data_IF_968368501753
#
_entry.id   IF_968368501753
#
_cell.length_a   1.000
_cell.length_b   1.000
_cell.length_c   1.000
_cell.angle_alpha   90.00
_cell.angle_beta   90.00
_cell.angle_gamma   90.00
#
_symmetry.space_group_name_H-M   'P 1'
#
loop_
_entity.id
_entity.type
_entity.pdbx_description
1 polymer ?
#
# COMPACT_ATOMS: atom_id res chain seq x y z
N UNK A 1 -7.97 1.29 8.34
CA UNK A 1 -9.27 2.33 8.70
C UNK A 1 -9.83 3.44 7.19
N UNK A 2 -8.92 3.92 6.82
CA UNK A 2 -9.29 4.72 5.35
C UNK A 2 -10.49 4.16 4.30
N UNK A 3 -10.16 2.54 3.90
CA UNK A 3 -11.02 1.77 2.74
C UNK A 3 -12.20 1.69 3.65
N UNK A 4 -12.43 1.02 4.85
CA UNK A 4 -14.01 0.55 5.85
C UNK A 4 -15.29 1.98 5.48
N UNK A 5 -14.03 3.44 5.99
CA UNK A 5 -14.85 4.29 5.85
C UNK A 5 -15.34 4.60 4.36
N UNK A 6 -14.29 4.86 3.94
CA UNK A 6 -15.12 4.76 2.53
C UNK A 6 -16.20 3.91 1.56
N UNK A 7 -15.79 2.85 2.01
CA UNK A 7 -16.95 1.84 1.28
C UNK A 7 -18.26 2.15 2.08
N UNK A 8 -18.13 2.55 4.03
CA UNK A 8 -19.46 3.12 4.33
C UNK A 8 -20.31 4.02 3.82
N UNK A 9 -18.94 5.03 3.41
CA UNK A 9 -19.75 6.63 2.51
C UNK A 9 -19.82 6.27 1.14
N UNK A 10 -19.50 4.73 0.37
CA UNK A 10 -20.10 4.36 -1.29
C UNK A 10 -21.80 4.10 -0.89
N UNK A 11 -21.66 3.45 0.20
CA UNK A 11 -23.30 2.97 0.52
C UNK A 11 -24.24 3.70 1.17
N UNK A 12 -23.62 4.93 1.36
CA UNK A 12 -25.01 6.04 1.46
C UNK A 12 -25.69 5.88 2.77
N UNK A 13 -26.61 6.27 3.23
CA UNK A 13 -27.58 5.72 4.38
C UNK A 13 -27.48 4.87 4.59
N UNK A 14 -27.41 3.71 3.59
CA UNK A 14 -27.64 2.14 4.40
C UNK A 14 -26.24 1.48 4.96
N UNK A 15 -25.49 2.45 4.80
CA UNK A 15 -23.68 2.32 5.08
C UNK A 15 -24.25 2.68 6.71
N UNK A 16 -25.15 3.08 7.39
CA UNK A 16 -25.31 3.43 8.56
C UNK A 16 -26.11 2.67 9.63
N UNK A 17 -27.38 1.85 8.53
CA UNK A 17 -27.63 1.12 9.34
C UNK A 17 -27.23 0.16 10.37
N UNK A 18 -27.75 -0.62 11.03
CA UNK A 18 -27.00 -1.16 12.30
C UNK A 18 -26.98 -3.21 11.05
N UNK A 19 -28.28 -3.42 10.79
CA UNK A 19 -28.76 -4.19 9.91
C UNK A 19 -27.62 -4.31 8.88
N UNK A 20 -27.16 -3.25 8.12
CA UNK A 20 -26.11 -3.36 7.47
C UNK A 20 -24.42 -3.66 7.77
N UNK A 21 -24.48 -3.71 9.13
CA UNK A 21 -23.27 -3.97 9.68
C UNK A 21 -21.98 -3.34 9.48
N UNK A 22 -21.83 -2.61 8.61
CA UNK A 22 -20.39 -1.85 8.10
C UNK A 22 -20.35 -0.52 8.72
N UNK A 23 -20.75 -0.10 9.99
CA UNK A 23 -20.42 0.56 10.82
C UNK A 23 -20.32 -0.30 12.19
N UNK A 24 -20.13 -1.50 12.70
CA UNK A 24 -20.29 -1.87 13.37
C UNK A 24 -18.47 -2.70 13.73
N UNK A 25 -18.72 -2.97 12.17
CA UNK A 25 -17.51 -3.92 11.50
C UNK A 25 -15.58 -2.71 11.41
N UNK A 26 -16.58 -1.12 11.27
CA UNK A 26 -15.61 -0.13 11.42
C UNK A 26 -15.46 -0.08 12.58
N UNK A 27 -16.37 -0.13 13.50
CA UNK A 27 -15.78 0.19 14.75
C UNK A 27 -15.17 -0.69 15.73
N UNK A 28 -15.57 -1.86 15.21
CA UNK A 28 -14.29 -3.56 15.50
C UNK A 28 -12.85 -3.57 15.46
N UNK A 29 -12.81 -3.10 13.63
CA UNK A 29 -11.92 -3.58 13.04
C UNK A 29 -10.35 -1.60 13.56
N UNK A 30 -11.49 -0.85 14.29
CA UNK A 30 -10.28 0.25 14.74
C UNK A 30 -9.16 0.05 15.53
N UNK A 31 -9.61 -0.84 16.53
CA UNK A 31 -8.98 -1.20 17.21
C UNK A 31 -7.52 -2.34 16.55
N UNK A 32 -7.16 -2.53 15.76
CA UNK A 32 -6.41 -3.17 14.71
C UNK A 32 -4.83 -2.24 14.73
N UNK A 33 -5.74 -0.71 14.99
CA UNK A 33 -4.72 0.20 14.72
C UNK A 33 -3.93 0.72 15.73
N UNK A 34 -3.93 0.05 16.88
CA UNK A 34 -3.22 -0.26 18.38
C UNK A 34 -2.90 -1.12 19.04
N UNK A 35 -3.90 -1.97 18.91
CA UNK A 35 -3.28 -3.02 19.30
C UNK A 35 -2.23 -3.77 18.86
N UNK A 36 -1.77 -4.81 19.43
CA UNK A 36 -0.36 -5.44 19.36
C UNK A 36 0.59 -4.35 18.99
N UNK A 37 0.93 -2.49 19.41
CA UNK A 37 1.48 -1.46 19.48
C UNK A 37 0.66 -0.98 18.29
N UNK A 38 1.08 0.20 18.93
CA UNK A 38 0.79 1.69 17.71
C UNK A 38 1.41 1.42 16.71
N UNK A 39 0.75 1.62 15.50
CA UNK A 39 0.72 1.65 14.07
C UNK A 39 2.22 2.89 14.07
N UNK A 40 2.46 3.79 14.38
CA UNK A 40 3.57 5.20 14.25
C UNK A 40 4.74 4.30 14.81
N UNK A 41 4.18 3.36 16.29
CA UNK A 41 5.71 2.84 16.60
C UNK A 41 6.31 1.96 16.23
N UNK A 42 5.10 0.86 15.26
CA UNK A 42 5.56 -0.35 14.39
C UNK A 42 6.05 0.41 13.10
N UNK A 43 5.85 0.92 13.02
CA UNK A 43 6.31 1.45 11.18
C UNK A 43 7.95 2.29 11.77
N UNK A 44 8.21 2.73 13.25
CA UNK A 44 9.58 3.16 13.64
C UNK A 44 10.31 1.76 13.51
N UNK A 45 9.92 1.02 14.39
CA UNK A 45 10.41 -0.11 14.45
C UNK A 45 10.64 -1.31 13.53
N UNK A 46 9.91 -0.85 12.02
CA UNK A 46 10.60 -1.54 10.99
C UNK A 46 11.70 -0.40 10.97
N UNK A 47 11.70 0.80 10.60
CA UNK A 47 12.69 1.23 9.98
C UNK A 47 14.01 1.57 11.15
N UNK A 48 14.06 1.40 11.75
CA UNK A 48 14.89 0.94 12.89
C UNK A 48 15.64 -0.65 12.76
N UNK A 49 15.01 -1.59 11.95
CA UNK A 49 15.42 -2.80 12.01
C UNK A 49 16.53 -2.42 10.37
N UNK A 50 15.75 -1.61 9.73
CA UNK A 50 16.20 -1.13 8.37
C UNK A 50 17.46 -0.44 8.62
N UNK A 51 17.86 0.60 9.21
CA UNK A 51 19.04 0.70 9.94
C UNK A 51 19.94 0.27 10.06
N UNK A 52 19.23 -0.51 11.08
CA UNK A 52 20.45 -1.43 12.02
C UNK A 52 21.24 -2.86 10.51
N UNK A 53 20.24 -3.15 9.74
CA UNK A 53 20.93 -4.11 8.92
C UNK A 53 21.76 -3.05 7.87
N UNK A 54 21.36 -1.61 7.62
CA UNK A 54 22.28 -1.08 6.74
C UNK A 54 23.30 -0.61 6.96
N UNK A 55 23.38 -0.52 8.44
CA UNK A 55 24.60 0.22 8.77
C UNK A 55 25.77 -1.00 9.04
N UNK A 56 25.18 -2.39 9.62
CA UNK A 56 25.93 -3.16 9.67
C UNK A 56 26.30 -3.95 8.46
N UNK A 57 25.85 -4.03 7.53
CA UNK A 57 26.03 -4.61 6.21
C UNK A 57 26.99 -3.45 5.43
N UNK A 58 26.97 -2.18 5.45
CA UNK A 58 28.36 -1.08 5.18
C UNK A 58 29.18 -1.20 5.59
N UNK A 59 29.22 -1.47 6.99
CA UNK A 59 30.54 -1.37 8.12
C UNK A 59 31.52 -2.20 7.24
N UNK A 60 30.71 -3.83 7.68
CA UNK A 60 31.46 -5.49 7.17
C UNK A 60 31.91 -5.50 5.87
N UNK A 61 31.31 -4.30 4.77
CA UNK A 61 30.96 -4.71 3.73
C UNK A 61 30.86 -5.70 2.82
N UNK A 62 29.55 -6.00 3.42
CA UNK A 62 28.84 -7.29 2.69
C UNK A 62 27.21 -7.19 2.39
N UNK A 63 26.73 -7.87 1.60
CA UNK A 63 25.36 -7.88 0.68
C UNK A 63 24.59 -7.64 1.66
N UNK A 64 23.76 -6.81 0.99
CA UNK A 64 22.37 -7.30 1.91
C UNK A 64 21.84 -8.20 1.83
N UNK A 65 21.09 -9.14 2.76
CA UNK A 65 20.71 -10.43 2.96
C UNK A 65 19.16 -10.65 3.19
N UNK A 66 18.83 -9.54 4.50
CA UNK A 66 17.74 -9.56 5.05
C UNK A 66 16.95 -8.40 5.01
N UNK A 67 15.93 -8.75 5.55
CA UNK A 67 14.39 -7.17 5.47
C UNK A 67 14.18 -7.19 4.22
N UNK A 68 14.58 -8.15 2.89
CA UNK A 68 14.10 -7.52 1.41
C UNK A 68 14.98 -6.45 1.28
N UNK A 69 16.14 -6.29 1.71
CA UNK A 69 16.94 -5.31 1.05
C UNK A 69 18.30 -5.79 0.38
N UNK A 70 17.88 -6.69 -0.57
CA UNK A 70 18.27 -7.48 -1.49
C UNK A 70 18.65 -6.83 -2.32
N UNK A 71 17.35 -5.81 -2.88
CA UNK A 71 17.33 -5.26 -3.82
C UNK A 71 18.17 -3.91 -4.18
N UNK A 72 18.62 -3.90 -2.95
CA UNK A 72 20.10 -2.43 -2.39
C UNK A 72 21.66 -2.77 -2.83
N UNK A 73 21.69 -4.89 -3.20
CA UNK A 73 22.79 -5.02 -4.08
C UNK A 73 23.00 -5.01 -5.82
N UNK A 74 21.84 -3.99 -6.06
CA UNK A 74 21.75 -4.07 -7.40
C UNK A 74 22.11 -2.85 -7.77
N UNK A 75 22.59 -2.55 -9.33
CA UNK A 75 22.40 -1.05 -9.62
C UNK A 75 20.76 -0.44 -9.38
N UNK A 76 21.09 1.08 -9.13
CA UNK A 76 20.28 2.21 -8.48
C UNK A 76 19.28 2.13 -9.80
N UNK A 77 17.80 1.62 -9.59
CA UNK A 77 17.02 1.45 -10.36
C UNK A 77 16.45 3.02 -11.64
N UNK A 78 16.64 3.12 -12.83
CA UNK A 78 16.47 4.39 -13.29
C UNK A 78 14.81 4.57 -13.96
N UNK A 79 14.44 5.20 -13.47
CA UNK A 79 12.99 5.79 -13.94
C UNK A 79 13.38 6.62 -15.32
N UNK A 80 12.15 6.02 -16.35
CA UNK A 80 11.92 6.94 -16.92
C UNK A 80 11.60 8.05 -16.88
N UNK A 81 12.50 9.37 -17.43
CA UNK A 81 11.74 11.11 -17.74
C UNK A 81 10.42 11.61 -18.38
N UNK A 82 10.29 10.42 -18.89
CA UNK A 82 8.80 10.10 -19.71
C UNK A 82 8.13 8.95 -20.07
N UNK A 83 7.15 8.52 -18.94
CA UNK A 83 6.19 7.44 -19.03
C UNK A 83 5.01 7.45 -19.87
N UNK A 84 4.82 6.08 -20.55
CA UNK A 84 3.74 5.47 -21.06
C UNK A 84 2.96 4.60 -20.40
N UNK A 85 2.08 4.86 -21.02
CA UNK A 85 0.61 4.02 -20.54
C UNK A 85 0.96 2.57 -20.38
N UNK A 86 2.21 2.08 -21.30
CA UNK A 86 2.28 0.87 -21.34
C UNK A 86 3.77 0.64 -20.52
N UNK A 87 4.46 1.45 -20.01
CA UNK A 87 5.57 1.55 -19.22
C UNK A 87 4.93 1.38 -17.51
N UNK A 88 3.88 2.30 -17.30
CA UNK A 88 3.40 2.54 -15.87
C UNK A 88 2.91 1.17 -15.45
N UNK A 89 2.22 0.74 -16.34
CA UNK A 89 1.68 -0.65 -15.62
C UNK A 89 2.54 -2.21 -15.81
N UNK A 90 3.72 -1.50 -16.74
CA UNK A 90 5.04 -2.90 -16.51
C UNK A 90 5.52 -3.58 -15.46
N UNK A 91 5.47 -4.42 -14.61
CA UNK A 91 5.90 -4.99 -13.51
C UNK A 91 7.26 -4.82 -12.98
N UNK A 92 8.17 -4.49 -14.07
CA UNK A 92 9.57 -3.64 -13.83
C UNK A 92 9.66 -2.47 -13.37
N UNK A 93 8.81 -1.27 -14.40
CA UNK A 93 8.93 -0.18 -14.00
C UNK A 93 8.30 0.14 -12.20
N UNK A 94 7.37 -0.34 -11.82
CA UNK A 94 7.01 -0.73 -10.78
C UNK A 94 7.46 -1.29 -9.75
N UNK A 95 8.12 -2.26 -9.65
CA UNK A 95 9.11 -2.52 -9.02
C UNK A 95 10.44 -2.14 -8.76
N UNK A 96 11.15 -1.69 -9.73
CA UNK A 96 11.87 -0.24 -9.91
C UNK A 96 11.63 0.82 -9.00
N UNK A 97 10.35 1.69 -8.95
CA UNK A 97 10.21 2.48 -8.64
C UNK A 97 9.97 2.29 -7.10
N UNK A 98 9.31 1.63 -6.56
CA UNK A 98 8.94 0.96 -4.78
C UNK A 98 10.56 0.71 -4.68
N UNK A 99 11.54 0.37 -4.98
CA UNK A 99 12.80 -0.20 -5.06
C UNK A 99 13.63 1.12 -4.88
N UNK A 100 13.47 2.02 -5.42
CA UNK A 100 14.31 3.54 -5.72
C UNK A 100 13.79 4.37 -4.48
N UNK A 101 12.08 4.18 -4.19
CA UNK A 101 11.80 4.81 -3.06
C UNK A 101 12.45 4.41 -1.52
N UNK A 102 12.55 3.29 -1.32
CA UNK A 102 12.95 2.45 -0.35
C UNK A 102 14.38 3.07 0.00
N UNK A 103 14.84 2.42 -1.33
CA UNK A 103 16.52 2.69 -1.39
C UNK A 103 17.03 4.16 -1.13
N UNK A 104 16.36 5.09 -1.59
CA UNK A 104 16.62 6.69 -0.97
C UNK A 104 16.33 7.10 0.02
N UNK A 105 14.97 6.58 0.83
CA UNK A 105 14.62 7.01 2.30
C UNK A 105 15.44 6.72 2.89
N UNK A 106 16.04 5.22 3.09
CA UNK A 106 16.99 4.51 3.63
C UNK A 106 18.53 5.12 3.50
N UNK A 107 18.90 5.87 2.98
CA UNK A 107 19.69 6.37 2.97
C UNK A 107 19.81 7.61 3.14
N UNK A 108 19.01 8.31 3.14
CA UNK A 108 18.34 9.94 3.58
C UNK A 108 18.46 9.58 4.85
N UNK A 109 17.58 8.42 5.64
CA UNK A 109 17.39 8.40 6.87
C UNK A 109 18.85 8.19 7.74
N UNK A 110 19.84 7.30 7.28
CA UNK A 110 20.81 6.89 7.96
C UNK A 110 21.82 7.98 7.70
N UNK A 111 21.82 9.23 6.61
CA UNK A 111 22.63 10.24 6.30
C UNK A 111 22.25 10.89 7.44
N UNK A 112 20.87 10.84 7.90
CA UNK A 112 20.42 12.22 8.93
C UNK A 112 20.29 11.99 10.29
N UNK A 113 20.64 10.70 10.95
CA UNK A 113 20.94 10.21 12.05
C UNK A 113 22.47 10.47 12.24
N UNK A 114 22.66 10.16 11.22
CA UNK A 114 24.71 10.26 11.23
C UNK A 114 24.69 11.19 11.61
N UNK A 115 24.05 12.33 10.85
CA UNK A 115 24.50 14.04 11.01
C UNK A 115 24.11 14.12 12.55
N UNK A 116 23.32 13.82 13.41
CA UNK A 116 22.47 14.45 14.42
C UNK A 116 23.35 13.77 15.39
N UNK A 117 24.06 12.61 15.53
CA UNK A 117 25.15 11.57 16.23
C UNK A 117 26.62 12.40 15.98
N UNK A 118 26.95 12.94 15.00
CA UNK A 118 27.98 13.89 14.76
C UNK A 118 27.85 15.14 15.18
N UNK A 119 26.73 15.54 15.66
CA UNK A 119 26.62 16.72 16.26
C UNK A 119 26.30 16.99 18.08
N UNK A 120 26.68 15.40 18.24
CA UNK A 120 26.98 14.93 19.72
C UNK A 120 25.61 14.37 20.28
N UNK A 121 24.28 14.34 19.42
CA UNK A 121 22.84 13.10 20.30
C UNK A 121 23.33 11.88 20.14
N UNK A 122 22.93 11.58 21.35
CA UNK A 122 22.40 9.97 21.54
C UNK A 122 22.02 9.14 20.12
N UNK A 123 21.94 8.03 20.33
CA UNK A 123 21.60 7.28 18.88
C UNK A 123 19.74 7.38 19.23
N UNK A 124 19.72 7.51 20.43
CA UNK A 124 18.03 7.33 20.42
C UNK A 124 17.28 8.76 20.34
N UNK A 125 18.16 10.22 20.54
CA UNK A 125 17.95 10.65 20.49
C UNK A 125 17.98 11.18 18.64
N UNK A 126 18.95 11.27 17.93
CA UNK A 126 19.22 10.92 16.70
C UNK A 126 18.26 10.47 15.50
N UNK A 127 17.29 9.59 16.26
CA UNK A 127 16.71 8.40 15.63
C UNK A 127 15.19 8.99 15.47
N UNK A 128 15.05 9.72 16.99
CA UNK A 128 13.65 11.00 17.32
C UNK A 128 14.06 11.85 16.09
N UNK A 129 14.34 12.24 16.29
CA UNK A 129 15.10 13.62 15.50
C UNK A 129 14.82 13.45 14.34
N UNK A 130 15.03 12.45 13.65
CA UNK A 130 14.55 11.49 11.97
C UNK A 130 13.36 11.03 12.14
N UNK A 131 12.33 11.22 12.79
CA UNK A 131 10.67 10.31 12.62
C UNK A 131 10.39 10.85 11.53
N UNK A 132 10.41 11.38 10.36
CA UNK A 132 9.67 11.95 9.24
C UNK A 132 10.25 11.15 8.53
N UNK A 133 11.36 10.92 8.16
CA UNK A 133 11.72 9.69 6.81
C UNK A 133 11.39 8.21 7.42
N UNK A 134 11.75 8.29 8.92
CA UNK A 134 11.60 6.19 9.68
C UNK A 134 10.64 6.48 9.23
N UNK A 135 9.16 7.49 9.41
CA UNK A 135 7.82 6.97 8.90
C UNK A 135 7.60 6.75 7.25
N UNK A 136 8.34 7.51 6.66
CA UNK A 136 7.88 7.42 5.50
C UNK A 136 9.26 6.06 4.78
N UNK A 137 10.02 5.84 5.46
CA UNK A 137 10.83 4.59 5.25
C UNK A 137 9.83 3.23 5.36
N UNK A 138 9.05 3.20 6.52
CA UNK A 138 8.32 2.28 7.14
C UNK A 138 7.66 1.81 6.23
N UNK A 139 6.56 2.76 5.79
CA UNK A 139 5.52 2.65 4.69
C UNK A 139 6.32 2.46 3.33
N UNK A 140 7.39 2.84 2.94
CA UNK A 140 8.10 2.53 1.56
C UNK A 140 8.35 1.34 1.88
N UNK A 141 8.67 0.59 2.72
CA UNK A 141 8.95 -1.04 3.24
C UNK A 141 7.68 -1.69 2.84
N UNK A 142 6.81 -1.40 3.90
CA UNK A 142 5.79 -2.14 3.46
C UNK A 142 4.71 -1.89 2.06
N UNK A 143 5.01 -1.25 1.25
CA UNK A 143 4.16 -1.06 -0.07
C UNK A 143 5.05 -1.62 -0.78
N UNK A 144 6.56 -1.84 -0.91
CA UNK A 144 7.07 -2.75 -1.34
C UNK A 144 7.06 -4.57 -1.21
N UNK A 145 6.87 -4.80 0.25
CA UNK A 145 6.83 -6.05 0.23
C UNK A 145 5.06 -6.49 0.12
N UNK A 146 4.08 -5.70 -0.29
CA UNK A 146 2.90 -5.75 -0.41
C UNK A 146 2.82 -6.17 -2.07
N UNK A 147 3.87 -5.28 -2.93
CA UNK A 147 3.69 -5.42 -3.98
C UNK A 147 5.19 -6.94 -4.72
N UNK A 148 5.84 -7.37 -3.83
CA UNK A 148 6.28 -8.22 -3.88
C UNK A 148 5.90 -9.55 -3.51
N UNK A 149 5.14 -9.76 -3.23
CA UNK A 149 3.87 -10.36 -2.57
C UNK A 149 2.44 -10.59 -4.08
N UNK A 150 2.33 -9.29 -4.41
CA UNK A 150 1.57 -9.42 -5.80
C UNK A 150 2.43 -10.10 -6.83
N UNK A 151 3.85 -9.61 -7.29
CA UNK A 151 4.64 -9.91 -8.02
C UNK A 151 4.71 -11.30 -7.78
N UNK A 152 5.00 -12.27 -6.60
CA UNK A 152 5.05 -13.71 -6.91
C UNK A 152 3.85 -14.38 -6.81
N UNK A 153 2.43 -14.11 -6.44
CA UNK A 153 1.40 -14.97 -6.97
C UNK A 153 1.02 -14.60 -8.16
N UNK A 154 1.45 -13.25 -8.71
CA UNK A 154 1.16 -13.57 -10.38
C UNK A 154 2.23 -14.49 -10.68
N UNK A 155 3.54 -14.85 -11.06
CA UNK A 155 4.34 -15.65 -10.91
C UNK A 155 4.25 -17.31 -10.88
N UNK A 156 3.07 -17.55 -10.09
CA UNK A 156 2.93 -18.88 -9.24
C UNK A 156 1.56 -19.21 -10.40
N UNK A 157 1.01 -18.24 -11.08
CA UNK A 157 -0.12 -18.28 -11.59
C UNK A 157 0.14 -18.54 -12.95
N UNK A 158 -0.54 -19.81 -13.65
CA UNK A 158 -0.23 -20.66 -15.21
C UNK A 158 -1.30 -20.04 -15.91
N UNK A 159 -2.76 -19.86 -15.18
CA UNK A 159 -3.96 -19.17 -16.06
C UNK A 159 -3.83 -18.55 -16.23
N UNK A 160 -4.24 -18.18 -17.53
CA UNK A 160 -3.62 -16.62 -18.26
C UNK A 160 -4.79 -15.09 -18.07
N UNK A 161 -6.20 -16.05 -18.09
CA UNK A 161 -6.90 -14.98 -17.54
C UNK A 161 -7.07 -14.70 -16.10
N UNK A 162 -6.39 -15.80 -14.97
CA UNK A 162 -6.27 -15.06 -13.83
C UNK A 162 -5.11 -14.17 -13.69
N UNK A 163 -4.01 -14.74 -14.77
CA UNK A 163 -2.70 -13.86 -14.18
C UNK A 163 -2.94 -12.21 -14.74
N UNK A 164 -3.94 -12.02 -16.12
CA UNK A 164 -4.15 -10.93 -16.21
C UNK A 164 -4.94 -10.15 -15.19
N UNK A 165 -6.15 -11.25 -14.68
CA UNK A 165 -6.90 -9.93 -13.52
C UNK A 165 -5.83 -9.74 -12.07
N UNK A 166 -4.80 -10.42 -12.01
CA UNK A 166 -3.59 -10.40 -11.10
C UNK A 166 -3.04 -8.99 -11.28
N UNK A 167 -2.59 -9.23 -12.72
CA UNK A 167 -1.39 -8.20 -13.27
C UNK A 167 -2.44 -6.67 -12.60
N UNK A 168 -3.64 -6.70 -13.28
CA UNK A 168 -4.62 -5.30 -13.12
C UNK A 168 -4.82 -4.87 -11.67
N UNK A 169 -5.15 -6.05 -10.46
CA UNK A 169 -4.54 -5.70 -9.51
C UNK A 169 -3.83 -5.20 -8.91
N UNK A 170 -2.32 -5.60 -9.05
CA UNK A 170 -0.95 -5.33 -9.06
C UNK A 170 -0.86 -4.16 -9.66
N UNK A 171 -1.35 -3.20 -10.49
CA UNK A 171 -1.27 -2.32 -11.53
C UNK A 171 -2.14 -1.17 -10.63
N UNK A 172 -3.34 -1.60 -10.24
CA UNK A 172 -4.49 -0.43 -9.66
C UNK A 172 -3.58 -0.61 -8.07
N UNK A 173 -3.05 -1.11 -7.04
CA UNK A 173 -2.06 -0.96 -6.17
C UNK A 173 -1.17 -0.12 -6.18
N UNK A 174 -0.27 -0.17 -7.29
CA UNK A 174 1.03 0.49 -7.22
C UNK A 174 0.27 1.88 -7.81
N UNK A 175 -0.42 2.12 -8.89
CA UNK A 175 -0.28 3.37 -9.53
C UNK A 175 -1.11 4.12 -8.80
N UNK A 176 -2.14 3.42 -8.25
CA UNK A 176 -2.86 4.59 -6.63
C UNK A 176 -1.86 4.75 -5.41
N UNK A 177 -1.13 4.02 -5.02
CA UNK A 177 0.03 4.27 -4.47
C UNK A 177 1.17 5.92 -4.76
N UNK A 178 1.35 5.61 -5.88
CA UNK A 178 1.74 6.43 -6.50
C UNK A 178 1.36 7.96 -6.80
N UNK A 179 -0.02 8.02 -7.14
CA UNK A 179 -0.64 8.61 -6.96
C UNK A 179 -1.46 9.65 -5.69
N UNK A 180 -1.50 8.74 -4.80
CA UNK A 180 -2.05 9.27 -3.60
C UNK A 180 -0.76 9.53 -2.07
N UNK A 181 0.35 9.11 -2.70
CA UNK A 181 1.69 8.86 -1.93
C UNK A 181 2.53 10.49 -2.45
N UNK A 182 2.25 11.52 -1.42
CA UNK A 182 3.68 12.83 -1.39
C UNK A 182 4.62 12.71 -1.12
N UNK A 183 5.32 11.34 -1.08
CA UNK A 183 6.21 11.13 -0.81
C UNK A 183 7.26 10.92 -2.35
N UNK A 184 6.46 10.38 -3.43
CA UNK A 184 6.95 10.45 -4.63
C UNK A 184 7.40 11.42 -5.23
N UNK A 185 6.43 12.80 -4.95
CA UNK A 185 6.98 13.90 -5.78
C UNK A 185 7.82 15.14 -4.59
N UNK A 186 7.72 14.98 -2.93
CA UNK A 186 8.46 15.14 -2.45
C UNK A 186 9.77 14.88 -2.68
N UNK A 187 10.02 13.58 -2.83
CA UNK A 187 11.95 12.96 -2.90
C UNK A 187 11.65 13.54 -4.24
N UNK A 188 10.95 13.81 -5.19
CA UNK A 188 11.67 13.76 -6.66
C UNK A 188 11.55 12.65 -7.37
N UNK A 189 10.81 11.03 -7.27
CA UNK A 189 10.97 9.75 -7.21
C UNK A 189 10.02 9.93 -8.77
N UNK A 190 9.07 11.22 -9.07
CA UNK A 190 8.38 11.10 -10.16
C UNK A 190 8.18 12.31 -10.72
N UNK A 191 8.18 12.71 -11.72
CA UNK A 191 7.66 14.05 -11.98
C UNK A 191 6.57 15.09 -12.08
N UNK A 192 6.15 16.03 -11.86
CA UNK A 192 4.36 16.12 -11.93
C UNK A 192 4.08 16.12 -13.62
N UNK A 193 4.44 15.69 -14.53
CA UNK A 193 4.17 14.99 -15.70
C UNK A 193 3.85 13.39 -16.02
N UNK A 194 4.77 12.63 -15.02
CA UNK A 194 4.95 11.52 -15.22
C UNK A 194 3.36 10.91 -14.08
N UNK A 195 3.48 11.89 -12.57
CA UNK A 195 1.96 12.05 -11.75
C UNK A 195 0.90 12.12 -12.58
N UNK A 196 0.62 13.16 -13.38
CA UNK A 196 -0.62 13.32 -14.33
C UNK A 196 -0.55 11.95 -15.10
N UNK A 197 0.33 11.73 -15.57
CA UNK A 197 0.01 10.13 -16.50
C UNK A 197 -0.03 9.22 -15.40
N UNK A 198 0.00 9.08 -14.24
CA UNK A 198 -0.36 8.26 -13.15
C UNK A 198 -1.43 8.47 -13.61
N UNK A 199 -2.12 9.41 -12.45
CA UNK A 199 -3.55 9.51 -12.46
C UNK A 199 -5.00 9.46 -13.01
N UNK A 200 -4.18 9.83 -14.56
CA UNK A 200 -5.37 9.53 -15.23
C UNK A 200 -5.43 8.07 -15.84
N UNK A 201 -4.07 7.43 -15.39
CA UNK A 201 -4.12 5.38 -15.31
C UNK A 201 -4.94 4.88 -14.29
N UNK A 202 -4.88 5.44 -13.18
CA UNK A 202 -5.92 5.23 -12.48
C UNK A 202 -7.06 5.56 -12.55
N UNK A 203 -7.50 6.01 -13.32
CA UNK A 203 -9.18 6.79 -13.61
C UNK A 203 -9.49 5.22 -14.76
N UNK A 204 -8.68 5.12 -15.38
CA UNK A 204 -8.69 3.84 -16.55
C UNK A 204 -8.92 2.53 -15.82
N UNK A 205 -7.52 2.22 -14.84
CA UNK A 205 -7.75 1.17 -14.13
C UNK A 205 -9.38 1.04 -13.80
N UNK A 206 -9.60 1.74 -12.78
CA UNK A 206 -11.25 1.50 -12.31
C UNK A 206 -11.87 0.91 -13.03
N UNK A 207 -12.10 1.53 -14.28
CA UNK A 207 -13.18 1.01 -15.36
C UNK A 207 -12.84 -0.28 -15.67
N UNK A 208 -11.88 -0.56 -15.87
CA UNK A 208 -11.38 -2.07 -16.60
C UNK A 208 -11.23 -2.93 -15.25
N UNK A 209 -11.75 -2.51 -14.03
CA UNK A 209 -11.69 -3.85 -12.87
C UNK A 209 -13.51 -3.40 -12.81
N UNK A 210 -14.43 -2.45 -12.91
CA UNK A 210 -15.31 -2.48 -12.89
C UNK A 210 -16.09 -3.90 -13.32
N UNK A 211 -15.93 -4.53 -14.41
CA UNK A 211 -16.65 -5.51 -14.78
C UNK A 211 -16.55 -6.89 -13.95
N UNK A 212 -15.15 -6.46 -13.09
CA UNK A 212 -14.54 -7.74 -12.10
C UNK A 212 -14.95 -7.55 -10.82
N UNK A 213 -15.31 -6.47 -10.11
CA UNK A 213 -15.57 -5.93 -9.40
C UNK A 213 -16.07 -7.04 -8.20
N UNK A 214 -17.27 -7.25 -8.86
CA UNK A 214 -18.50 -8.50 -8.58
C UNK A 214 -17.65 -9.97 -7.93
N UNK A 215 -17.06 -10.25 -9.16
CA UNK A 215 -16.82 -11.68 -9.00
C UNK A 215 -15.22 -11.57 -8.07
N UNK A 216 -14.17 -10.36 -8.36
CA UNK A 216 -13.44 -10.43 -7.50
C UNK A 216 -14.03 -10.56 -6.02
N UNK A 217 -14.51 -9.52 -5.36
CA UNK A 217 -15.94 -9.90 -4.20
C UNK A 217 -16.15 -10.82 -3.95
N UNK A 218 -16.88 -11.77 -4.56
CA UNK A 218 -17.58 -13.47 -4.31
C UNK A 218 -16.20 -14.13 -4.39
N UNK A 219 -15.05 -13.81 -4.84
CA UNK A 219 -13.63 -14.80 -4.58
C UNK A 219 -13.83 -15.06 -3.18
N UNK A 220 -13.50 -13.82 -2.44
CA UNK A 220 -13.19 -14.10 -0.77
C UNK A 220 -13.71 -15.04 -0.65
N UNK A 221 -15.16 -16.00 -1.06
CA UNK A 221 -15.61 -17.05 -0.35
C UNK A 221 -16.66 -16.67 0.83
N UNK A 222 -16.97 -15.40 1.23
CA UNK A 222 -17.59 -14.90 2.55
C UNK A 222 -18.57 -15.50 2.22
N UNK A 223 -19.28 -16.82 3.29
CA UNK A 223 -21.00 -17.11 3.38
C UNK A 223 -21.73 -16.23 3.21
N UNK A 224 -23.08 -16.07 3.14
CA UNK A 224 -23.63 -15.60 2.91
C UNK A 224 -24.66 -15.34 3.74
N UNK A 225 -24.47 -16.26 4.65
CA UNK A 225 -24.98 -15.95 6.60
C UNK A 225 -24.06 -15.12 6.82
N UNK A 226 -22.95 -14.95 6.55
CA UNK A 226 -22.09 -13.65 7.18
C UNK A 226 -22.30 -12.01 6.62
N UNK A 227 -23.18 -12.16 5.36
CA UNK A 227 -23.38 -10.86 4.38
C UNK A 227 -24.96 -9.87 5.17
N UNK A 228 -24.69 -9.23 4.91
CA UNK A 228 -25.98 -8.35 5.38
C UNK A 228 -27.19 -7.69 4.39
N UNK A 229 -27.93 -7.56 4.60
CA UNK A 229 -29.34 -7.58 3.36
C UNK A 229 -28.85 -6.50 2.50
N UNK A 230 -27.50 -5.54 2.77
CA UNK A 230 -27.23 -4.53 1.23
C UNK A 230 -26.53 -5.10 0.42
N UNK A 231 -26.08 -6.56 0.62
CA UNK A 231 -25.03 -7.70 -0.49
C UNK A 231 -25.91 -7.93 -1.34
N UNK A 232 -27.25 -8.23 -0.98
CA UNK A 232 -28.64 -8.86 -1.87
C UNK A 232 -29.63 -7.75 -2.54
N UNK A 233 -30.81 -8.34 -2.15
CA UNK A 233 -31.59 -7.69 -2.62
C UNK A 233 -32.33 -6.49 -1.29
N UNK A 234 -31.43 -5.50 -0.96
CA UNK A 234 -31.71 -4.20 0.00
C UNK A 234 -32.73 -3.99 -0.27
N UNK A 235 -33.63 -3.93 -1.33
CA UNK A 235 -34.69 -2.94 -1.79
C UNK A 235 -36.13 -3.72 -1.39
N UNK A 236 -36.35 -4.85 -1.31
CA UNK A 236 -37.13 -5.91 -0.99
C UNK A 236 -37.08 -5.83 0.65
N UNK A 237 -35.65 -6.35 1.14
CA UNK A 237 -35.42 -6.04 2.70
C UNK A 237 -36.24 -4.75 3.32
N UNK A 238 -36.16 -3.47 2.56
CA UNK A 238 -36.36 -2.34 3.10
C UNK A 238 -37.96 -2.16 2.95
N UNK A 239 -38.96 -3.11 2.03
CA UNK A 239 -39.87 -2.73 1.81
C UNK A 239 -40.87 -3.29 2.89
N UNK A 240 -41.87 -2.61 3.43
CA UNK A 240 -42.60 -2.88 4.35
C UNK A 240 -44.10 -3.94 3.53
N UNK A 241 -43.60 -5.08 4.49
CA UNK A 241 -44.87 -5.85 4.62
C UNK A 241 -46.25 -5.11 4.67
N UNK A 242 -46.96 -4.98 3.27
CA UNK A 242 -48.23 -5.01 3.56
C UNK A 242 -49.12 -5.36 4.81
N UNK A 243 -49.40 -5.02 5.86
CA UNK A 243 -50.21 -5.55 6.69
C UNK A 243 -51.42 -5.52 6.49
N UNK A 244 -51.30 -6.94 6.45
CA UNK A 244 -53.16 -7.56 5.94
C UNK A 244 -53.74 -7.29 6.83
N UNK A 245 -54.59 -6.65 6.81
CA UNK A 245 -55.97 -6.18 7.95
C UNK A 245 -57.12 -7.14 7.90
#
# INVERSE_FOLDING_TARGET
MRTLQECREACGGQGLKTENRIGQLKGEFDVQLTFEGDNNVLMQQVSKALLGEYVAAKRKNKPFKELGLEHMNKSCPVIPSQLTVSSARSAQFQNDIFCLRERDLLNRFAAEVSRYQAQGESKESAFIASYQLAEDLGRAFADRAILQTFIEAENNVTDAPLKNILSLLRAMYVLVTLDEDAAFLRYGYLTTENATIVRKEVAKLCSEIRPHALALVSSLGIPDAFLSPIAFDWVAANSWSTVQN
#
